data_IF_584182147684
#
_entry.id   IF_584182147684
#
_cell.length_a   1.000
_cell.length_b   1.000
_cell.length_c   1.000
_cell.angle_alpha   90.00
_cell.angle_beta   90.00
_cell.angle_gamma   90.00
#
_symmetry.space_group_name_H-M   'P 1'
#
loop_
_entity.id
_entity.type
_entity.pdbx_description
1 polymer ?
#
# COMPACT_ATOMS: atom_id res chain seq x y z
N UNK A 1 38.12 5.21 -44.56
CA UNK A 1 37.11 4.49 -45.10
C UNK A 1 36.32 4.42 -44.06
N UNK A 2 36.53 3.15 -43.12
CA UNK A 2 35.82 2.60 -42.15
C UNK A 2 34.99 3.91 -41.18
N UNK A 3 35.61 5.44 -40.86
CA UNK A 3 34.92 6.32 -40.50
C UNK A 3 34.18 6.91 -40.81
N UNK A 4 34.01 6.64 -42.45
CA UNK A 4 32.94 7.08 -42.99
C UNK A 4 31.50 6.33 -43.19
N UNK A 5 31.77 5.41 -43.05
CA UNK A 5 30.74 3.99 -43.08
C UNK A 5 29.81 3.98 -41.73
N UNK A 6 30.35 4.44 -40.93
CA UNK A 6 30.18 4.06 -39.11
C UNK A 6 29.35 5.57 -38.82
N UNK A 7 29.46 6.39 -39.82
CA UNK A 7 28.76 7.70 -39.97
C UNK A 7 27.60 8.04 -40.58
N UNK A 8 27.39 6.98 -41.67
CA UNK A 8 26.04 6.83 -41.99
C UNK A 8 25.01 6.22 -41.29
N UNK A 9 25.52 4.89 -40.84
CA UNK A 9 24.80 4.07 -40.32
C UNK A 9 24.79 5.08 -38.54
N UNK A 10 25.17 5.44 -38.29
CA UNK A 10 24.81 6.24 -36.73
C UNK A 10 23.73 7.43 -37.78
N UNK A 11 23.75 8.00 -38.54
CA UNK A 11 22.61 8.60 -39.25
C UNK A 11 21.31 8.50 -39.46
N UNK A 12 21.24 6.95 -39.97
CA UNK A 12 20.18 6.23 -40.33
C UNK A 12 19.65 5.80 -39.18
N UNK A 13 20.10 5.03 -37.71
CA UNK A 13 19.83 4.80 -36.75
C UNK A 13 19.42 6.19 -36.18
N UNK A 14 19.53 7.05 -36.56
CA UNK A 14 19.10 8.21 -35.56
C UNK A 14 17.13 8.56 -36.36
N UNK A 15 17.40 8.59 -37.77
CA UNK A 15 16.30 9.03 -38.38
C UNK A 15 15.46 7.71 -37.88
N UNK A 16 15.50 6.46 -38.01
CA UNK A 16 14.80 5.36 -37.55
C UNK A 16 14.02 5.56 -36.34
N UNK A 17 15.20 6.09 -34.96
CA UNK A 17 14.90 6.27 -33.97
C UNK A 17 13.80 7.41 -33.90
N UNK A 18 14.05 8.82 -34.33
CA UNK A 18 13.19 10.03 -34.28
C UNK A 18 11.72 9.58 -35.54
N UNK A 19 11.71 9.15 -36.19
CA UNK A 19 10.57 8.48 -36.46
C UNK A 19 9.59 7.22 -35.63
N UNK A 20 10.20 6.32 -35.02
CA UNK A 20 9.53 5.83 -33.63
C UNK A 20 9.66 6.56 -32.54
N UNK A 21 10.21 7.08 -32.21
CA UNK A 21 9.73 8.28 -31.13
C UNK A 21 8.62 9.14 -31.43
N UNK A 22 8.05 9.61 -33.19
CA UNK A 22 7.30 10.64 -33.23
C UNK A 22 5.74 9.26 -33.30
N UNK A 23 5.85 8.10 -34.00
CA UNK A 23 5.01 7.14 -33.85
C UNK A 23 4.18 6.59 -33.12
N UNK A 24 5.30 6.69 -31.59
CA UNK A 24 4.43 6.42 -30.45
C UNK A 24 4.09 7.41 -29.74
N UNK A 25 3.03 7.76 -29.52
CA UNK A 25 2.09 9.24 -29.03
C UNK A 25 2.89 9.02 -27.59
N UNK A 26 3.85 9.28 -27.47
CA UNK A 26 4.42 9.48 -26.05
C UNK A 26 3.72 10.66 -25.10
N UNK A 27 3.40 11.38 -26.00
CA UNK A 27 3.02 12.89 -25.20
C UNK A 27 1.63 12.45 -24.50
N UNK A 28 0.66 11.65 -25.09
CA UNK A 28 -0.67 11.30 -24.28
C UNK A 28 -0.37 10.17 -23.19
N UNK A 29 0.86 9.19 -23.47
CA UNK A 29 1.03 8.45 -22.12
C UNK A 29 1.94 9.57 -21.36
N UNK A 30 2.75 10.56 -21.62
CA UNK A 30 2.89 11.44 -20.65
C UNK A 30 2.42 12.58 -20.09
N UNK A 31 1.02 12.37 -20.64
CA UNK A 31 0.09 13.43 -19.94
C UNK A 31 -0.64 12.59 -18.87
N UNK A 32 -1.36 11.28 -19.66
CA UNK A 32 -1.81 10.38 -18.77
C UNK A 32 -0.46 9.98 -17.35
N UNK A 33 0.54 9.13 -17.47
CA UNK A 33 1.46 8.92 -16.36
C UNK A 33 1.66 10.32 -15.40
N UNK A 34 1.81 11.40 -16.07
CA UNK A 34 1.79 12.93 -15.40
C UNK A 34 0.89 13.39 -14.56
N UNK A 35 -0.41 12.66 -14.92
CA UNK A 35 -1.84 12.58 -14.37
C UNK A 35 -1.55 11.81 -13.07
N UNK A 36 -1.17 10.28 -13.39
CA UNK A 36 -1.08 9.47 -12.08
C UNK A 36 0.19 10.02 -11.51
N UNK A 37 1.28 10.23 -12.15
CA UNK A 37 2.58 10.70 -10.86
C UNK A 37 2.27 11.71 -9.62
N UNK A 38 1.53 12.82 -10.45
CA UNK A 38 0.99 14.31 -9.69
C UNK A 38 -0.07 13.77 -8.35
N UNK A 39 -0.90 12.76 -8.91
CA UNK A 39 -2.05 12.59 -8.00
C UNK A 39 -1.45 11.34 -7.06
N UNK A 40 -0.41 10.85 -7.34
CA UNK A 40 0.23 9.73 -6.40
C UNK A 40 1.09 10.34 -5.32
N UNK A 41 1.83 11.40 -5.53
CA UNK A 41 3.02 11.53 -4.87
C UNK A 41 1.76 12.61 -3.32
N UNK A 42 0.50 13.03 -3.82
CA UNK A 42 -0.37 13.26 -2.71
C UNK A 42 -1.00 12.32 -1.65
N UNK A 43 -0.83 10.77 -2.48
CA UNK A 43 -1.55 10.27 -2.03
C UNK A 43 -0.66 9.28 -1.04
N UNK A 44 0.62 9.45 -1.60
CA UNK A 44 1.32 8.94 0.04
C UNK A 44 2.03 9.19 0.86
N UNK A 45 2.11 10.00 0.90
CA UNK A 45 1.77 11.06 2.24
C UNK A 45 0.39 11.21 3.11
N UNK A 46 -0.22 11.09 2.39
CA UNK A 46 -1.47 10.92 3.30
C UNK A 46 -1.86 8.93 3.83
N UNK A 47 -0.88 7.97 2.48
CA UNK A 47 -0.46 6.53 3.51
C UNK A 47 0.20 6.46 4.13
N UNK A 48 1.24 7.18 3.81
CA UNK A 48 2.03 7.12 5.42
C UNK A 48 1.13 7.29 6.81
N UNK A 49 1.03 8.58 6.57
CA UNK A 49 0.17 9.04 7.73
C UNK A 49 -0.75 8.40 8.44
N UNK A 50 -1.58 7.74 7.14
CA UNK A 50 -2.54 6.28 7.42
C UNK A 50 -2.39 5.29 8.27
N UNK A 51 -1.10 4.69 7.57
CA UNK A 51 -0.46 3.66 7.89
C UNK A 51 0.28 4.08 9.63
N UNK A 52 0.90 5.07 9.65
CA UNK A 52 1.37 5.08 11.21
C UNK A 52 0.36 5.23 12.07
N UNK A 53 -0.55 5.94 11.87
CA UNK A 53 -2.05 6.66 12.81
C UNK A 53 -2.77 5.00 13.16
N UNK A 54 -2.60 4.21 12.12
CA UNK A 54 -3.13 2.68 12.62
C UNK A 54 -2.53 1.70 13.61
N UNK A 55 -1.20 1.86 13.08
CA UNK A 55 -0.53 1.39 14.01
C UNK A 55 -0.14 2.07 15.58
N UNK A 56 -0.49 3.61 15.04
CA UNK A 56 0.07 3.93 16.76
C UNK A 56 -1.48 3.33 17.98
N UNK A 57 -2.53 3.52 17.27
CA UNK A 57 -3.96 3.66 17.96
C UNK A 57 -3.41 1.82 18.18
N UNK A 58 -3.39 0.88 16.94
CA UNK A 58 -3.31 -0.68 17.81
C UNK A 58 -2.26 -0.55 18.73
N UNK A 59 -1.24 0.02 18.72
CA UNK A 59 0.05 -0.13 19.42
C UNK A 59 -0.55 0.16 21.12
N UNK A 60 -1.07 0.87 21.24
CA UNK A 60 -1.95 2.15 22.48
C UNK A 60 -2.78 1.03 23.26
N UNK A 61 -3.93 0.27 22.09
CA UNK A 61 -5.18 -0.80 22.06
C UNK A 61 -4.17 -2.03 22.93
N UNK A 62 -3.10 -2.57 22.52
CA UNK A 62 -2.74 -3.67 22.81
C UNK A 62 -2.13 -3.06 24.56
N UNK A 63 -1.06 -2.09 24.36
CA UNK A 63 -0.33 -1.16 25.66
C UNK A 63 -1.92 -1.48 26.92
N UNK A 64 -2.78 -0.65 26.65
CA UNK A 64 -3.71 -1.30 27.80
C UNK A 64 -4.69 -2.48 28.16
N UNK A 65 -4.38 -3.38 26.88
CA UNK A 65 -4.92 -4.94 27.73
C UNK A 65 -3.62 -5.53 27.85
N UNK A 66 -2.54 -5.11 27.77
CA UNK A 66 -1.03 -5.51 28.52
C UNK A 66 -1.59 -5.10 30.19
N UNK A 67 -1.22 -4.05 29.84
CA UNK A 67 -1.27 -3.40 31.05
C UNK A 67 -2.35 -3.85 32.11
N UNK A 68 -3.86 -4.03 31.53
CA UNK A 68 -5.01 -4.44 32.37
C UNK A 68 -5.01 -5.72 32.84
N UNK A 69 -4.57 -6.41 31.77
CA UNK A 69 -3.74 -8.00 32.35
C UNK A 69 -2.91 -8.15 33.12
N UNK A 70 -1.41 -7.14 33.19
CA UNK A 70 -0.53 -7.38 34.33
C UNK A 70 -1.48 -7.26 35.46
N UNK A 71 -2.36 -5.75 35.69
CA UNK A 71 -3.09 -5.22 37.07
C UNK A 71 -3.60 -6.57 37.45
N UNK A 72 -4.73 -7.06 36.31
CA UNK A 72 -5.52 -8.40 36.83
C UNK A 72 -4.90 -9.34 38.09
N UNK A 73 -3.68 -9.49 37.62
CA UNK A 73 -2.67 -10.80 37.51
C UNK A 73 -2.27 -10.59 39.13
N UNK A 74 -1.27 -9.53 38.76
CA UNK A 74 -0.56 -8.55 40.34
C UNK A 74 -1.50 -8.09 41.49
N UNK A 75 -2.87 -7.99 41.09
CA UNK A 75 -3.74 -7.11 41.91
C UNK A 75 -4.51 -8.40 42.93
N UNK A 76 -4.51 -9.54 42.84
CA UNK A 76 -4.74 -10.44 43.65
C UNK A 76 -4.17 -9.97 44.54
N UNK A 77 -4.50 -9.41 45.80
CA UNK A 77 -3.81 -9.44 47.59
C UNK A 77 -4.46 -10.50 48.23
N UNK A 78 -3.32 -11.72 48.37
CA UNK A 78 -3.98 -12.97 49.43
C UNK A 78 -4.29 -12.71 50.61
N UNK A 79 -4.56 -11.46 51.22
CA UNK A 79 -4.04 -11.38 52.84
C UNK A 79 -4.79 -10.02 53.90
N UNK A 80 -6.23 -9.46 52.78
CA UNK A 80 -6.87 -8.55 53.74
C UNK A 80 -8.62 -8.95 53.14
N UNK A 81 -9.53 -8.31 54.03
CA UNK A 81 -11.04 -8.56 53.50
C UNK A 81 -11.91 -8.89 52.13
N UNK A 82 -12.95 -9.76 52.09
CA UNK A 82 -13.13 -10.39 51.24
C UNK A 82 -14.10 -9.15 50.34
N UNK A 83 -14.40 -7.52 51.28
CA UNK A 83 -14.75 -6.66 50.82
C UNK A 83 -13.76 -5.30 50.22
N UNK A 84 -12.42 -5.41 50.63
CA UNK A 84 -11.84 -4.48 49.76
C UNK A 84 -10.48 -5.04 48.35
N UNK A 85 -11.51 -4.61 47.36
CA UNK A 85 -10.97 -4.75 46.19
C UNK A 85 -9.64 -3.51 46.16
N UNK A 86 -8.38 -4.52 45.77
CA UNK A 86 -7.37 -3.27 45.59
C UNK A 86 -7.66 -2.67 44.60
N UNK A 87 -7.07 -1.56 45.29
CA UNK A 87 -7.04 -0.25 43.76
C UNK A 87 -7.14 -0.44 42.75
N UNK A 88 -5.66 -1.02 42.28
CA UNK A 88 -4.95 -1.87 41.22
C UNK A 88 -5.73 -2.45 40.78
N UNK A 89 -6.41 -3.63 40.86
CA UNK A 89 -7.23 -4.59 40.33
C UNK A 89 -8.24 -4.07 39.65
N UNK A 90 -9.39 -2.67 40.43
CA UNK A 90 -10.50 -2.48 39.84
C UNK A 90 -9.77 -1.62 38.86
N UNK A 91 -8.74 -0.80 39.21
CA UNK A 91 -8.24 0.17 37.85
C UNK A 91 -7.64 -0.74 36.48
N UNK A 92 -7.46 -1.49 36.73
CA UNK A 92 -7.15 -2.90 35.97
C UNK A 92 -8.03 -3.75 35.23
N UNK A 93 -9.28 -3.62 35.84
CA UNK A 93 -10.49 -4.07 35.15
C UNK A 93 -11.10 -3.27 34.37
N UNK A 94 -11.28 -2.03 35.17
CA UNK A 94 -11.77 -0.69 34.16
C UNK A 94 -11.00 -0.77 32.45
N UNK A 95 -9.64 -0.53 32.81
CA UNK A 95 -8.35 -0.37 31.62
C UNK A 95 -8.60 -1.29 30.81
N UNK A 96 -9.03 -2.64 31.18
CA UNK A 96 -9.52 -3.96 30.53
C UNK A 96 -10.34 -3.57 29.83
N UNK A 97 -11.87 -2.95 30.26
CA UNK A 97 -13.30 -3.47 29.75
C UNK A 97 -12.81 -1.98 28.57
N UNK A 98 -11.94 -0.49 29.58
CA UNK A 98 -11.86 0.25 28.28
C UNK A 98 -11.46 -0.09 27.07
N UNK A 99 -10.14 -0.77 27.08
CA UNK A 99 -9.58 -1.35 25.79
C UNK A 99 -10.50 -1.97 25.21
N UNK A 100 -10.96 -3.12 25.69
CA UNK A 100 -11.93 -4.14 24.60
C UNK A 100 -12.68 -3.71 24.02
N UNK A 101 -13.26 -1.96 24.69
CA UNK A 101 -14.52 -1.68 24.13
C UNK A 101 -14.15 -0.42 22.54
N UNK A 102 -12.41 0.01 23.09
CA UNK A 102 -12.24 1.03 21.60
C UNK A 102 -11.89 -0.68 20.90
N UNK A 103 -11.19 -1.63 21.14
CA UNK A 103 -11.10 -2.58 20.01
C UNK A 103 -12.20 -2.84 19.06
N UNK A 104 -13.53 -3.06 19.86
CA UNK A 104 -14.74 -2.98 19.10
C UNK A 104 -15.30 -2.22 17.96
N UNK A 105 -14.66 -1.09 18.55
CA UNK A 105 -14.97 0.32 18.00
C UNK A 105 -14.03 0.58 17.00
N UNK A 106 -12.88 -0.21 16.93
CA UNK A 106 -12.60 0.01 15.98
C UNK A 106 -11.80 -1.18 15.01
N UNK A 107 -12.24 -2.51 15.24
CA UNK A 107 -12.13 -3.60 14.75
C UNK A 107 -13.24 -3.61 13.87
N UNK A 108 -14.64 -3.26 14.17
CA UNK A 108 -15.45 -2.94 12.50
C UNK A 108 -14.94 -2.18 11.90
N UNK A 109 -14.13 -1.15 11.62
CA UNK A 109 -13.74 0.05 10.94
C UNK A 109 -12.51 -0.24 10.16
N UNK A 110 -11.48 -1.04 10.92
CA UNK A 110 -10.13 -1.75 10.60
C UNK A 110 -10.85 -2.35 9.64
N UNK A 111 -11.62 -4.03 9.70
CA UNK A 111 -12.51 -4.68 9.20
C UNK A 111 -13.13 -3.81 7.54
N UNK A 112 -13.36 -2.89 7.96
CA UNK A 112 -13.90 -1.96 6.62
C UNK A 112 -13.36 -1.65 5.52
N UNK A 113 -11.81 -1.39 6.25
CA UNK A 113 -10.58 -0.55 5.85
C UNK A 113 -10.44 -1.32 4.67
N UNK A 114 -10.02 -2.47 5.30
CA UNK A 114 -9.30 -3.94 4.91
C UNK A 114 -9.76 -4.34 3.85
N UNK A 115 -11.03 -4.26 3.61
CA UNK A 115 -11.71 -4.86 2.51
C UNK A 115 -11.73 -3.75 1.56
N UNK A 116 -12.04 -2.51 1.69
CA UNK A 116 -11.98 -1.71 0.72
C UNK A 116 -10.51 -1.69 -0.38
N UNK A 117 -9.40 -1.61 0.71
CA UNK A 117 -8.25 -1.67 0.22
C UNK A 117 -8.52 -2.99 -0.55
N UNK A 118 -7.92 -4.36 0.36
CA UNK A 118 -8.36 -5.15 -0.68
C UNK A 118 -8.91 -5.46 -2.02
N UNK A 119 -10.51 -4.39 -1.83
CA UNK A 119 -11.22 -4.60 -2.90
C UNK A 119 -11.01 -3.77 -4.21
N UNK A 120 -9.67 -2.86 -3.90
CA UNK A 120 -9.00 -1.77 -4.73
C UNK A 120 -7.66 -2.65 -5.51
N UNK A 121 -7.06 -3.34 -4.48
CA UNK A 121 -5.55 -3.85 -4.57
C UNK A 121 -5.66 -5.16 -5.28
N UNK A 122 -6.93 -5.89 -4.91
CA UNK A 122 -6.68 -7.16 -5.77
C UNK A 122 -7.45 -6.67 -7.51
N UNK A 123 -8.00 -5.76 -8.39
CA UNK A 123 -8.65 -5.46 -9.61
C UNK A 123 -6.93 -4.92 -9.75
N UNK A 124 -6.26 -4.06 -9.28
CA UNK A 124 -5.25 -3.94 -9.38
C UNK A 124 -3.82 -4.20 -10.12
N UNK A 125 -3.53 -5.79 -9.30
CA UNK A 125 -3.28 -7.26 -9.90
C UNK A 125 -3.54 -7.71 -11.02
N UNK A 126 -5.01 -7.98 -11.53
CA UNK A 126 -5.36 -8.28 -12.70
C UNK A 126 -5.44 -7.41 -13.72
N UNK A 127 -5.94 -5.98 -13.54
CA UNK A 127 -5.94 -5.08 -14.52
C UNK A 127 -4.17 -4.51 -15.35
N UNK A 128 -3.16 -4.50 -14.16
CA UNK A 128 -1.75 -3.91 -14.11
C UNK A 128 -0.96 -5.11 -15.08
N UNK A 129 -1.31 -6.19 -14.70
CA UNK A 129 -1.05 -7.45 -15.51
C UNK A 129 -1.53 -7.63 -16.79
N UNK A 130 -2.59 -7.59 -16.63
CA UNK A 130 -2.94 -7.43 -18.28
C UNK A 130 -3.03 -6.64 -19.54
N UNK A 131 -2.62 -4.92 -18.70
CA UNK A 131 -2.10 -4.05 -19.76
C UNK A 131 -0.05 -4.45 -20.06
N UNK A 132 0.66 -4.71 -19.51
CA UNK A 132 1.68 -5.52 -19.77
C UNK A 132 1.63 -6.87 -20.84
N UNK A 133 0.65 -8.08 -20.45
CA UNK A 133 0.53 -8.85 -21.30
C UNK A 133 -0.16 -8.40 -22.81
N UNK A 134 -1.04 -7.55 -22.75
CA UNK A 134 -1.49 -6.92 -23.94
C UNK A 134 -0.44 -6.40 -25.00
N UNK A 135 0.75 -6.02 -24.18
CA UNK A 135 1.61 -5.28 -24.73
C UNK A 135 2.69 -6.03 -24.88
N UNK A 136 3.01 -7.45 -24.64
CA UNK A 136 3.52 -8.48 -25.11
C UNK A 136 2.93 -9.70 -26.45
N UNK A 137 2.06 -9.17 -26.59
CA UNK A 137 0.52 -9.96 -27.40
C UNK A 137 1.25 -9.05 -28.53
N UNK A 138 1.00 -7.51 -28.77
CA UNK A 138 1.38 -6.59 -29.50
C UNK A 138 2.87 -6.84 -30.27
N UNK A 139 3.96 -7.08 -29.48
CA UNK A 139 5.20 -7.15 -30.21
C UNK A 139 4.78 -8.67 -30.69
N UNK A 140 4.54 -9.91 -30.30
CA UNK A 140 4.75 -11.31 -31.22
C UNK A 140 3.63 -10.43 -32.42
N UNK A 141 2.47 -10.25 -32.63
CA UNK A 141 2.00 -9.46 -33.97
C UNK A 141 3.05 -9.13 -35.08
N UNK A 142 3.58 -8.15 -34.13
CA UNK A 142 4.27 -7.13 -34.97
C UNK A 142 5.44 -7.73 -35.86
N UNK A 143 5.88 -9.09 -35.20
CA UNK A 143 7.42 -9.77 -35.83
C UNK A 143 6.79 -10.57 -36.55
N UNK A 144 5.55 -11.30 -36.44
CA UNK A 144 5.02 -12.31 -37.40
C UNK A 144 4.43 -11.34 -38.73
N UNK A 145 3.81 -9.82 -38.57
CA UNK A 145 3.71 -9.07 -39.93
C UNK A 145 4.79 -8.72 -40.31
N UNK A 146 6.32 -8.74 -39.84
CA UNK A 146 7.29 -8.08 -40.72
C UNK A 146 8.23 -9.42 -41.02
N UNK A 147 7.72 -10.31 -41.29
CA UNK A 147 7.84 -11.60 -41.88
C UNK A 147 7.12 -12.15 -43.12
N UNK A 148 6.06 -11.42 -43.56
CA UNK A 148 5.15 -11.56 -44.74
C UNK A 148 5.02 -10.77 -45.66
#
# INVERSE_FOLDING_TARGET
SYTSDVSEIITDLKSMKDDVMKGIDFDSLKDDAKKYTSTATDYDKYRWYGGLGLAGITMVIVLLLTIGMLFGIFGGSPSVDPADRSCISNAGGNMLVAGAIITFIFGWLLMLITTILFAVGAPVDKFGCGAMQNLSVFDKLLDEYELL
#
